data_IF_532808507254
#
_entry.id   IF_532808507254
#
_cell.length_a   1.000
_cell.length_b   1.000
_cell.length_c   1.000
_cell.angle_alpha   90.00
_cell.angle_beta   90.00
_cell.angle_gamma   90.00
#
_symmetry.space_group_name_H-M   'P 1'
#
loop_
_entity.id
_entity.type
_entity.pdbx_description
1 polymer ?
#
# COMPACT_ATOMS: atom_id res chain seq x y z
N UNK A 1 -83.04 66.94 19.52
CA UNK A 1 -81.85 67.08 18.18
C UNK A 1 -82.25 65.49 17.78
N UNK A 2 -82.24 65.85 16.13
CA UNK A 2 -82.97 64.84 15.46
C UNK A 2 -82.02 64.01 15.11
N UNK A 3 -82.40 62.62 14.90
CA UNK A 3 -82.06 61.44 15.03
C UNK A 3 -80.63 61.32 14.27
N UNK A 4 -81.24 61.73 13.00
CA UNK A 4 -80.50 62.26 11.75
C UNK A 4 -78.62 62.49 11.57
N UNK A 5 -78.64 63.03 13.40
CA UNK A 5 -77.87 64.36 13.38
C UNK A 5 -76.24 62.91 14.06
N UNK A 6 -77.53 62.38 14.92
CA UNK A 6 -76.62 61.33 15.85
C UNK A 6 -76.13 60.07 14.78
N UNK A 7 -76.98 59.56 13.62
CA UNK A 7 -76.48 58.68 12.29
C UNK A 7 -75.13 59.11 12.06
N UNK A 8 -75.04 60.46 11.66
CA UNK A 8 -74.01 61.11 10.63
C UNK A 8 -72.44 60.75 11.60
N UNK A 9 -72.46 61.41 12.77
CA UNK A 9 -71.31 61.50 14.30
C UNK A 9 -71.40 59.85 14.00
N UNK A 10 -72.05 58.74 14.17
CA UNK A 10 -71.56 57.13 14.09
C UNK A 10 -70.82 56.69 13.14
N UNK A 11 -71.49 57.30 12.16
CA UNK A 11 -70.80 56.65 10.57
C UNK A 11 -69.02 57.70 10.32
N UNK A 12 -69.22 58.93 10.73
CA UNK A 12 -68.08 59.42 10.76
C UNK A 12 -66.66 59.37 12.04
N UNK A 13 -67.56 58.36 13.02
CA UNK A 13 -66.73 57.81 14.39
C UNK A 13 -66.17 55.87 13.50
N UNK A 14 -66.96 55.38 13.18
CA UNK A 14 -66.63 54.23 12.22
C UNK A 14 -65.64 54.65 11.10
N UNK A 15 -65.84 54.90 10.24
CA UNK A 15 -64.92 55.54 8.99
C UNK A 15 -63.79 56.02 9.72
N UNK A 16 -63.51 56.83 10.72
CA UNK A 16 -62.27 57.16 11.52
C UNK A 16 -61.61 55.79 12.34
N UNK A 17 -62.24 54.73 12.80
CA UNK A 17 -61.50 53.57 13.27
C UNK A 17 -61.23 52.60 11.91
N UNK A 18 -62.28 52.23 10.92
CA UNK A 18 -61.50 51.80 9.83
C UNK A 18 -60.81 52.29 9.28
N UNK A 19 -60.34 53.73 9.66
CA UNK A 19 -59.18 54.50 8.27
C UNK A 19 -58.00 54.20 9.23
N UNK A 20 -58.15 53.82 10.61
CA UNK A 20 -57.00 53.61 11.70
C UNK A 20 -56.28 52.10 11.50
N UNK A 21 -57.35 51.09 11.51
CA UNK A 21 -57.40 50.30 11.30
C UNK A 21 -56.48 49.77 10.11
N UNK A 22 -56.89 50.47 8.67
CA UNK A 22 -56.46 50.46 7.86
C UNK A 22 -54.58 50.72 7.89
N UNK A 23 -54.50 51.79 8.35
CA UNK A 23 -53.27 52.51 8.21
C UNK A 23 -52.19 51.67 9.18
N UNK A 24 -52.80 50.95 10.35
CA UNK A 24 -52.40 50.20 10.71
C UNK A 24 -51.89 48.75 9.95
N UNK A 25 -52.66 48.06 9.36
CA UNK A 25 -52.50 47.07 8.39
C UNK A 25 -51.24 47.74 7.45
N UNK A 26 -51.41 48.24 6.84
CA UNK A 26 -50.54 49.18 5.75
C UNK A 26 -49.12 49.48 6.81
N UNK A 27 -48.76 49.52 7.49
CA UNK A 27 -47.57 49.81 8.50
C UNK A 27 -47.30 48.10 8.50
N UNK A 28 -48.10 47.97 9.47
CA UNK A 28 -47.18 46.44 9.75
C UNK A 28 -47.39 45.65 8.28
N UNK A 29 -47.79 45.82 7.32
CA UNK A 29 -47.25 45.01 5.92
C UNK A 29 -46.07 45.76 5.34
N UNK A 30 -45.37 47.15 5.49
CA UNK A 30 -44.38 47.36 4.86
C UNK A 30 -43.50 47.20 6.60
N UNK A 31 -43.57 46.93 7.62
CA UNK A 31 -42.81 46.17 8.38
C UNK A 31 -42.59 44.79 7.89
N UNK A 32 -43.43 43.87 7.91
CA UNK A 32 -43.21 42.89 7.41
C UNK A 32 -42.23 42.89 5.77
N UNK A 33 -42.56 43.95 4.81
CA UNK A 33 -42.29 43.44 3.92
C UNK A 33 -40.52 43.70 3.87
N UNK A 34 -40.20 44.71 4.92
CA UNK A 34 -39.05 45.22 5.13
C UNK A 34 -38.22 43.96 6.25
N UNK A 35 -39.02 43.31 6.66
CA UNK A 35 -38.24 41.73 7.37
C UNK A 35 -38.12 40.73 6.75
N UNK A 36 -39.02 40.22 5.44
CA UNK A 36 -38.79 39.40 4.62
C UNK A 36 -37.64 40.07 3.80
N UNK A 37 -37.42 41.37 3.05
CA UNK A 37 -36.64 41.53 2.13
C UNK A 37 -35.20 41.38 2.70
N UNK A 38 -34.96 41.81 4.55
CA UNK A 38 -33.91 41.34 5.20
C UNK A 38 -33.29 39.86 4.91
N UNK A 39 -35.02 39.31 5.44
CA UNK A 39 -34.61 37.76 5.67
C UNK A 39 -34.26 36.82 4.31
N UNK A 40 -34.65 37.72 3.05
CA UNK A 40 -34.25 37.30 1.73
C UNK A 40 -32.88 37.83 1.40
N UNK A 41 -32.25 38.37 2.06
CA UNK A 41 -30.96 39.04 1.66
C UNK A 41 -29.79 38.08 2.93
N UNK A 42 -30.34 37.61 3.93
CA UNK A 42 -29.61 36.88 4.41
C UNK A 42 -29.74 35.32 4.02
N UNK A 43 -30.90 35.13 3.36
CA UNK A 43 -30.92 33.69 2.38
C UNK A 43 -29.78 33.50 1.91
N UNK A 44 -29.83 34.64 1.18
CA UNK A 44 -28.85 34.67 -0.39
C UNK A 44 -27.43 34.72 0.06
N UNK A 45 -26.85 35.46 0.72
CA UNK A 45 -25.68 35.19 1.80
C UNK A 45 -25.44 33.87 2.15
N UNK A 46 -26.63 33.37 3.17
CA UNK A 46 -26.12 31.85 3.42
C UNK A 46 -25.96 30.91 2.37
N UNK A 47 -26.82 31.13 1.21
CA UNK A 47 -26.50 30.18 0.23
C UNK A 47 -25.20 30.32 -0.82
N UNK A 48 -24.98 31.31 -0.99
CA UNK A 48 -23.59 32.01 -0.86
C UNK A 48 -22.34 31.04 -0.87
N UNK A 49 -22.49 31.49 0.34
CA UNK A 49 -21.36 30.61 1.58
C UNK A 49 -21.72 29.03 1.65
N UNK A 50 -22.76 28.51 1.94
CA UNK A 50 -22.90 26.96 1.36
C UNK A 50 -22.62 26.73 0.32
N UNK A 51 -22.71 27.36 -1.42
CA UNK A 51 -22.22 27.14 -2.39
C UNK A 51 -20.76 27.20 -2.41
N UNK A 52 -20.19 28.38 -1.90
CA UNK A 52 -18.77 28.28 -1.90
C UNK A 52 -17.97 27.52 -0.88
N UNK A 53 -18.68 26.88 0.33
CA UNK A 53 -18.38 25.95 1.46
C UNK A 53 -18.44 24.17 0.36
N UNK A 54 -19.14 23.94 -0.68
CA UNK A 54 -19.36 22.55 -1.30
C UNK A 54 -18.77 22.95 -2.52
N UNK A 55 -18.25 23.85 -3.01
CA UNK A 55 -17.25 24.11 -4.40
C UNK A 55 -15.88 23.73 -3.45
N UNK A 56 -15.43 24.01 -2.32
CA UNK A 56 -14.07 23.85 -1.21
C UNK A 56 -14.52 22.66 -0.86
N UNK A 57 -15.01 22.27 -0.18
CA UNK A 57 -15.31 20.31 0.10
C UNK A 57 -15.61 19.49 -1.14
N UNK A 58 -15.70 19.75 -2.00
CA UNK A 58 -15.50 18.65 -3.87
C UNK A 58 -14.16 19.09 -4.14
N UNK A 59 -13.46 20.10 -3.92
CA UNK A 59 -11.65 20.52 -4.08
C UNK A 59 -11.10 19.65 -3.37
N UNK A 60 -11.22 19.60 -2.17
CA UNK A 60 -11.01 18.89 -0.93
C UNK A 60 -10.92 17.40 -1.25
N UNK A 61 -12.45 17.05 -1.81
CA UNK A 61 -12.17 15.43 -1.72
C UNK A 61 -11.21 14.87 -2.96
N UNK A 62 -11.55 15.94 -3.90
CA UNK A 62 -10.63 15.67 -5.13
C UNK A 62 -9.17 15.68 -4.93
N UNK A 63 -8.93 16.42 -3.46
CA UNK A 63 -6.90 16.22 -3.68
C UNK A 63 -6.85 15.38 -2.54
N UNK A 64 -7.82 14.44 -1.84
CA UNK A 64 -7.90 13.30 -1.18
C UNK A 64 -8.04 12.22 -1.51
N UNK A 65 -8.51 12.55 -2.85
CA UNK A 65 -8.51 11.13 -3.55
C UNK A 65 -7.10 10.91 -4.36
N UNK A 66 -6.67 12.33 -4.37
CA UNK A 66 -5.17 12.11 -5.47
C UNK A 66 -4.18 11.33 -4.77
N UNK A 67 -4.19 12.19 -3.33
CA UNK A 67 -3.51 11.38 -2.30
C UNK A 67 -3.29 10.59 -2.15
N UNK A 68 -4.59 9.67 -1.78
CA UNK A 68 -5.10 8.51 -1.68
C UNK A 68 -4.49 7.16 -2.82
N UNK A 69 -4.97 7.89 -4.01
CA UNK A 69 -4.21 7.30 -5.45
C UNK A 69 -2.45 7.40 -5.26
N UNK A 70 -1.67 8.27 -4.71
CA UNK A 70 -0.62 8.18 -4.75
C UNK A 70 -0.10 7.26 -3.52
N UNK A 71 -0.59 7.54 -2.29
CA UNK A 71 -0.35 6.25 -1.48
C UNK A 71 -0.74 4.79 -1.52
N UNK A 72 -1.66 4.50 -2.40
CA UNK A 72 -1.64 3.40 -3.02
C UNK A 72 -0.34 3.30 -4.21
N UNK A 73 -0.29 3.99 -4.61
CA UNK A 73 0.93 3.44 -5.63
C UNK A 73 2.13 3.35 -5.08
N UNK A 74 2.60 3.70 -3.86
CA UNK A 74 3.77 3.84 -3.06
C UNK A 74 3.74 2.66 -2.36
N UNK A 75 2.84 2.32 -1.91
CA UNK A 75 2.54 0.97 -0.97
C UNK A 75 2.85 0.04 -1.74
N UNK A 76 2.43 -0.02 -3.24
CA UNK A 76 2.86 -1.03 -4.43
C UNK A 76 4.07 -1.47 -4.81
N UNK A 77 4.60 -0.31 -4.63
CA UNK A 77 6.00 -0.11 -5.17
C UNK A 77 7.06 -0.41 -3.97
N UNK A 78 6.44 -0.15 -2.76
CA UNK A 78 7.48 -0.84 -1.45
C UNK A 78 7.02 -2.27 -1.46
N UNK A 79 5.55 -2.80 -1.61
CA UNK A 79 5.75 -4.49 -1.61
C UNK A 79 6.28 -5.08 -2.78
N UNK A 80 6.66 -4.35 -3.82
CA UNK A 80 7.00 -4.99 -4.93
C UNK A 80 8.97 -5.08 -4.75
N UNK A 81 9.14 -3.81 -3.66
CA UNK A 81 10.71 -4.06 -3.53
C UNK A 81 11.08 -4.79 -2.34
N UNK A 82 10.27 -4.62 -1.47
CA UNK A 82 10.42 -6.11 -0.19
C UNK A 82 10.17 -7.48 -1.00
N UNK A 83 9.57 -7.82 -1.75
CA UNK A 83 9.06 -9.03 -2.54
C UNK A 83 10.79 -9.29 -3.02
N UNK A 84 11.15 -8.59 -3.84
CA UNK A 84 12.62 -8.59 -4.47
C UNK A 84 13.67 -8.60 -3.58
N UNK A 85 14.00 -7.81 -2.39
CA UNK A 85 14.52 -7.98 -1.36
C UNK A 85 14.68 -9.56 -0.87
N UNK A 86 13.96 -9.84 -0.37
CA UNK A 86 13.82 -11.30 0.39
C UNK A 86 13.95 -12.23 -0.66
N UNK A 87 13.62 -11.74 -2.07
CA UNK A 87 13.90 -13.48 -3.15
C UNK A 87 15.39 -13.12 -3.38
N UNK A 88 16.41 -11.53 -3.45
CA UNK A 88 17.47 -12.06 -3.46
C UNK A 88 18.96 -12.45 -2.47
N UNK A 89 17.99 -12.25 -0.99
CA UNK A 89 18.07 -12.60 0.01
C UNK A 89 17.88 -14.38 0.14
N UNK A 90 17.07 -15.16 -0.28
CA UNK A 90 17.29 -16.05 -0.48
C UNK A 90 18.40 -16.62 -2.03
N UNK A 91 18.10 -16.13 -2.47
CA UNK A 91 19.12 -16.45 -3.76
C UNK A 91 20.99 -16.27 -3.34
N UNK A 92 20.87 -15.31 -2.78
CA UNK A 92 22.55 -14.76 -2.28
C UNK A 92 23.00 -15.78 -0.91
N UNK A 93 21.69 -16.59 -0.44
CA UNK A 93 22.03 -17.36 0.86
C UNK A 93 22.01 -18.92 0.41
N UNK A 94 21.66 -19.01 -0.79
CA UNK A 94 20.74 -20.74 -1.30
C UNK A 94 22.53 -21.55 -1.61
N UNK A 95 23.13 -20.34 -2.57
CA UNK A 95 24.51 -20.57 -2.75
C UNK A 95 25.53 -21.22 -2.22
N UNK A 96 25.57 -20.55 -1.20
CA UNK A 96 26.75 -20.62 0.15
C UNK A 96 26.40 -22.16 0.36
N UNK A 97 24.97 -22.08 1.04
CA UNK A 97 24.48 -23.44 1.57
C UNK A 97 24.75 -24.57 0.62
N UNK A 98 23.58 -24.41 -0.78
CA UNK A 98 24.31 -25.51 -1.66
C UNK A 98 25.65 -26.23 -1.21
N UNK A 99 26.61 -25.20 -1.53
CA UNK A 99 27.71 -25.63 -1.64
C UNK A 99 28.24 -26.57 -0.19
N UNK A 100 28.26 -25.48 0.62
CA UNK A 100 28.52 -26.00 2.26
C UNK A 100 27.88 -27.51 2.12
N UNK A 101 27.01 -27.67 1.77
CA UNK A 101 25.97 -29.38 1.84
C UNK A 101 26.59 -30.05 1.05
N UNK A 102 26.85 -30.01 -0.29
CA UNK A 102 27.85 -30.55 -0.78
C UNK A 102 28.94 -31.49 -0.55
N UNK A 103 29.71 -30.36 -0.18
CA UNK A 103 30.96 -30.33 0.48
C UNK A 103 30.73 -31.46 1.51
N UNK A 104 29.78 -31.06 2.87
CA UNK A 104 29.82 -31.48 3.86
C UNK A 104 29.56 -33.16 3.14
N UNK A 105 28.76 -33.38 2.64
CA UNK A 105 28.29 -34.95 2.44
C UNK A 105 29.70 -35.30 1.19
N UNK A 106 30.17 -34.98 0.46
CA UNK A 106 31.36 -35.74 -0.32
C UNK A 106 32.46 -35.76 0.92
N UNK A 107 32.64 -35.26 2.08
CA UNK A 107 33.77 -34.72 2.48
C UNK A 107 33.83 -36.16 3.26
N UNK A 108 32.61 -36.61 4.25
CA UNK A 108 32.00 -37.95 4.85
C UNK A 108 32.33 -39.10 4.20
N UNK A 109 32.63 -38.87 2.76
CA UNK A 109 32.58 -40.27 1.61
C UNK A 109 34.23 -40.35 1.68
N UNK A 110 35.07 -39.25 1.65
CA UNK A 110 36.53 -39.76 1.56
C UNK A 110 36.99 -39.84 3.08
N UNK A 111 36.67 -38.75 3.69
CA UNK A 111 37.81 -39.11 5.13
C UNK A 111 36.73 -39.04 5.80
N UNK A 112 37.82 -39.83 7.30
CA UNK A 112 37.42 -40.65 8.24
C UNK A 112 36.22 -39.18 9.06
N UNK A 113 35.59 -39.39 9.81
CA UNK A 113 34.50 -38.45 10.34
C UNK A 113 35.32 -37.05 11.49
N UNK A 114 36.46 -37.88 11.87
CA UNK A 114 37.09 -36.92 12.97
C UNK A 114 37.86 -35.86 12.04
N UNK A 115 38.58 -36.49 10.97
CA UNK A 115 39.21 -35.22 9.85
C UNK A 115 38.00 -34.71 9.21
N UNK A 116 36.89 -34.90 8.79
CA UNK A 116 35.76 -34.46 8.19
C UNK A 116 35.51 -32.96 8.77
N UNK A 117 35.28 -33.27 10.47
CA UNK A 117 34.76 -32.13 10.88
C UNK A 117 35.27 -30.90 11.03
N UNK A 118 37.14 -31.34 10.65
CA UNK A 118 38.01 -30.02 10.89
C UNK A 118 37.96 -29.43 9.29
N UNK A 119 37.40 -30.01 8.14
CA UNK A 119 37.06 -29.34 6.83
C UNK A 119 36.32 -28.01 6.73
N UNK A 120 36.57 -26.97 6.27
CA UNK A 120 36.24 -25.42 6.42
C UNK A 120 34.92 -25.48 5.82
N UNK A 121 34.09 -26.91 4.92
CA UNK A 121 33.12 -26.28 4.03
C UNK A 121 32.49 -27.74 5.06
N UNK A 122 32.49 -28.32 6.09
CA UNK A 122 31.70 -28.74 6.64
C UNK A 122 31.33 -27.66 7.98
N UNK A 123 32.74 -26.99 8.78
CA UNK A 123 32.28 -26.15 9.68
C UNK A 123 31.41 -25.12 9.09
N UNK A 124 31.58 -24.19 7.73
CA UNK A 124 30.55 -23.48 7.14
C UNK A 124 29.15 -23.89 7.39
N UNK A 125 28.72 -25.07 7.01
CA UNK A 125 27.40 -25.58 6.92
C UNK A 125 26.22 -25.31 7.64
N UNK A 126 26.68 -24.71 9.06
CA UNK A 126 25.84 -24.72 10.20
C UNK A 126 25.51 -23.41 9.74
N UNK A 127 26.45 -22.53 9.96
CA UNK A 127 26.33 -20.70 9.08
C UNK A 127 25.90 -20.54 8.39
N UNK A 128 25.92 -21.13 6.82
CA UNK A 128 25.33 -21.18 5.75
C UNK A 128 23.84 -21.90 5.82
N UNK A 129 23.62 -22.65 6.80
CA UNK A 129 22.06 -23.25 7.01
C UNK A 129 21.30 -22.11 7.28
N UNK A 130 21.82 -21.36 8.79
CA UNK A 130 21.21 -20.70 9.69
C UNK A 130 20.82 -19.35 8.70
N UNK A 131 21.61 -18.84 7.75
CA UNK A 131 21.21 -17.65 7.21
C UNK A 131 20.57 -18.26 6.28
N UNK A 132 20.71 -19.16 5.17
CA UNK A 132 19.95 -19.64 4.11
C UNK A 132 18.39 -19.86 4.92
N UNK A 133 17.81 -20.63 6.32
CA UNK A 133 17.07 -20.67 6.54
C UNK A 133 15.96 -19.33 7.20
N UNK A 134 16.61 -18.07 7.49
CA UNK A 134 16.41 -16.74 8.30
C UNK A 134 15.65 -16.59 6.63
N UNK A 135 16.19 -16.52 5.14
CA UNK A 135 15.88 -15.67 3.97
C UNK A 135 14.98 -16.48 3.72
N UNK A 136 14.70 -17.89 3.79
CA UNK A 136 13.64 -18.47 3.42
C UNK A 136 12.28 -17.98 3.89
N UNK A 137 12.37 -17.78 5.30
CA UNK A 137 11.33 -17.51 6.60
C UNK A 137 11.09 -15.79 6.36
N UNK A 138 11.44 -15.44 5.69
CA UNK A 138 11.36 -13.90 5.21
C UNK A 138 10.65 -13.60 3.90
N UNK A 139 10.91 -14.53 2.83
CA UNK A 139 10.68 -14.65 1.84
C UNK A 139 9.23 -15.33 1.92
N UNK A 140 9.02 -16.49 2.79
CA UNK A 140 7.79 -16.84 2.55
C UNK A 140 6.54 -16.14 3.19
N UNK A 141 6.94 -14.82 3.80
CA UNK A 141 6.15 -14.00 4.40
C UNK A 141 6.05 -12.85 3.43
N UNK A 142 6.96 -12.25 2.60
CA UNK A 142 7.63 -10.98 1.46
C UNK A 142 7.17 -11.22 0.40
N UNK A 143 6.65 -12.63 0.10
CA UNK A 143 6.54 -12.95 -1.58
C UNK A 143 5.13 -13.23 -1.71
N UNK A 144 4.50 -12.05 -2.42
CA UNK A 144 3.00 -12.24 -2.61
C UNK A 144 3.04 -12.81 -3.70
N UNK A 145 3.48 -12.76 -5.15
CA UNK A 145 3.68 -13.51 -5.85
C UNK A 145 3.25 -14.70 -6.09
N UNK A 146 1.88 -15.71 -6.61
CA UNK A 146 1.54 -17.22 -6.01
C UNK A 146 2.42 -18.11 -6.81
N UNK A 147 3.02 -17.75 -7.45
CA UNK A 147 4.22 -19.00 -8.47
C UNK A 147 5.51 -18.63 -7.61
N UNK A 148 6.26 -17.01 -7.47
CA UNK A 148 7.38 -17.49 -6.53
C UNK A 148 7.37 -17.86 -4.87
N UNK A 149 6.23 -18.01 -4.20
CA UNK A 149 5.87 -18.71 -3.12
C UNK A 149 5.69 -19.97 -2.92
N UNK A 150 5.27 -20.39 -4.31
CA UNK A 150 5.39 -21.83 -4.36
C UNK A 150 6.60 -22.54 -4.33
N UNK A 151 7.58 -21.70 -5.27
CA UNK A 151 9.07 -22.14 -5.61
C UNK A 151 9.95 -21.93 -3.78
N UNK A 152 9.26 -20.97 -3.09
CA UNK A 152 9.89 -20.72 -2.08
C UNK A 152 9.70 -21.67 -1.23
N UNK A 153 8.05 -21.95 -0.81
CA UNK A 153 7.70 -23.14 -0.10
C UNK A 153 8.02 -24.66 -0.34
N UNK A 154 8.36 -24.81 -1.80
CA UNK A 154 9.36 -25.99 -2.45
C UNK A 154 10.96 -26.02 -1.73
N UNK A 155 11.25 -25.14 -1.53
CA UNK A 155 12.53 -25.02 -1.12
C UNK A 155 12.72 -25.12 0.45
N UNK A 156 11.91 -24.83 0.90
CA UNK A 156 11.67 -25.06 2.47
C UNK A 156 11.56 -26.22 2.77
N UNK A 157 10.39 -27.21 1.95
CA UNK A 157 10.12 -28.52 1.96
C UNK A 157 11.35 -29.47 1.91
N UNK A 158 12.01 -29.33 0.46
CA UNK A 158 13.31 -29.46 0.06
C UNK A 158 14.46 -29.97 1.10
N UNK A 159 14.24 -28.47 1.46
CA UNK A 159 15.46 -28.24 2.90
C UNK A 159 15.54 -28.93 3.79
N UNK A 160 14.05 -28.82 4.06
CA UNK A 160 14.14 -29.58 5.55
C UNK A 160 13.87 -31.34 5.78
N UNK A 161 14.25 -31.87 4.49
CA UNK A 161 14.79 -33.22 3.97
C UNK A 161 15.94 -33.23 4.77
N UNK A 162 16.74 -31.99 4.81
CA UNK A 162 18.57 -32.01 5.21
C UNK A 162 18.72 -32.75 6.41
N UNK A 163 18.18 -32.33 7.42
CA UNK A 163 17.91 -33.12 8.62
C UNK A 163 18.08 -34.46 8.76
N UNK A 164 16.59 -34.94 7.88
CA UNK A 164 16.31 -36.41 8.02
C UNK A 164 17.89 -37.58 7.07
N UNK A 165 18.19 -36.77 6.16
CA UNK A 165 19.26 -37.18 5.28
C UNK A 165 20.74 -36.91 6.05
N UNK A 166 20.66 -36.05 7.15
CA UNK A 166 22.22 -35.68 7.63
C UNK A 166 22.29 -36.40 9.03
N UNK A 167 21.06 -36.55 9.82
CA UNK A 167 20.68 -37.54 11.24
C UNK A 167 21.96 -39.06 10.86
N UNK A 168 21.25 -39.61 9.83
CA UNK A 168 21.73 -41.19 10.08
C UNK A 168 23.76 -40.99 9.69
N UNK A 169 24.22 -40.29 9.30
CA UNK A 169 25.56 -39.96 9.42
C UNK A 169 26.32 -39.72 10.78
N UNK A 170 25.38 -39.65 11.67
CA UNK A 170 26.00 -40.14 13.15
C UNK A 170 25.93 -40.92 13.89
N UNK A 171 24.98 -41.99 13.32
CA UNK A 171 24.86 -43.13 13.89
C UNK A 171 24.72 -44.45 12.66
N UNK A 172 25.43 -44.39 11.72
CA UNK A 172 25.41 -45.36 10.64
C UNK A 172 27.06 -46.02 10.99
N UNK A 173 26.63 -47.01 10.16
CA UNK A 173 28.27 -48.18 10.41
C UNK A 173 28.92 -47.24 9.52
N UNK A 174 30.30 -47.00 9.70
CA UNK A 174 31.57 -47.03 8.82
C UNK A 174 31.95 -48.44 8.14
N UNK A 175 32.66 -47.55 6.85
CA UNK A 175 33.81 -49.04 6.52
C UNK A 175 35.01 -49.20 7.11
N UNK A 176 35.97 -49.99 7.15
CA UNK A 176 36.88 -50.27 6.82
C UNK A 176 37.85 -49.42 7.38
N UNK A 177 37.79 -48.07 6.67
CA UNK A 177 38.40 -46.74 6.34
C UNK A 177 37.49 -45.90 6.89
N UNK A 178 36.74 -45.89 7.98
CA UNK A 178 36.21 -44.62 8.97
C UNK A 178 35.13 -43.79 7.91
N UNK A 179 34.64 -44.54 7.15
CA UNK A 179 34.25 -43.71 5.80
C UNK A 179 32.04 -43.75 5.96
N UNK A 180 31.54 -43.05 5.52
CA UNK A 180 29.74 -43.03 5.56
C UNK A 180 29.26 -43.81 4.07
N UNK A 181 28.48 -44.92 3.99
CA UNK A 181 27.93 -45.61 3.21
C UNK A 181 27.72 -44.56 2.32
N UNK A 182 28.03 -44.99 0.94
CA UNK A 182 27.68 -44.41 -0.41
C UNK A 182 26.57 -44.29 -0.40
N UNK A 183 25.46 -45.01 -0.05
CA UNK A 183 24.28 -44.85 -0.07
C UNK A 183 23.29 -43.03 0.58
N UNK A 184 24.29 -43.52 2.01
CA UNK A 184 23.83 -42.08 2.42
C UNK A 184 24.63 -40.62 2.20
N UNK A 185 25.43 -40.70 1.54
CA UNK A 185 26.12 -39.62 1.13
C UNK A 185 25.49 -39.32 -0.14
N UNK A 186 24.88 -40.21 -1.01
CA UNK A 186 23.67 -40.46 -2.44
C UNK A 186 22.48 -39.18 -1.94
N UNK A 187 22.18 -40.19 -0.64
CA UNK A 187 20.43 -39.19 -0.32
C UNK A 187 20.77 -37.89 0.32
N UNK A 188 22.11 -37.64 1.11
CA UNK A 188 22.38 -36.41 1.11
C UNK A 188 22.83 -35.27 0.05
N UNK A 189 23.32 -35.73 -0.77
CA UNK A 189 23.93 -35.27 -1.73
C UNK A 189 22.50 -34.79 -3.05
N UNK A 190 21.97 -35.31 -2.82
CA UNK A 190 20.74 -35.14 -3.76
C UNK A 190 19.93 -34.11 -2.90
N UNK A 191 19.77 -33.30 -2.06
CA UNK A 191 19.36 -32.59 -1.27
C UNK A 191 19.74 -31.25 -1.79
N UNK A 192 21.30 -30.86 -2.07
CA UNK A 192 21.25 -29.46 -2.15
C UNK A 192 21.14 -29.64 -3.69
N UNK A 193 21.30 -30.39 -4.52
CA UNK A 193 21.16 -30.68 -5.71
C UNK A 193 19.32 -30.16 -6.55
N UNK A 194 18.40 -30.95 -5.47
CA UNK A 194 17.20 -30.58 -6.02
C UNK A 194 16.97 -29.16 -5.30
N UNK A 195 17.24 -28.18 -4.44
CA UNK A 195 17.65 -26.77 -3.85
C UNK A 195 17.69 -25.92 -5.05
N UNK A 196 19.22 -26.51 -5.45
CA UNK A 196 19.51 -25.70 -7.36
C UNK A 196 19.26 -26.20 -8.21
N UNK A 197 18.23 -26.67 -8.51
CA UNK A 197 17.05 -27.34 -9.52
C UNK A 197 16.04 -26.28 -9.63
N UNK A 198 15.45 -25.66 -8.11
CA UNK A 198 14.41 -25.31 -7.87
C UNK A 198 14.89 -23.46 -7.77
N UNK A 199 16.15 -23.40 -7.49
CA UNK A 199 16.71 -22.21 -7.14
C UNK A 199 16.64 -21.11 -8.65
N UNK A 200 17.44 -21.94 -9.86
CA UNK A 200 17.29 -21.96 -11.30
C UNK A 200 15.68 -21.10 -11.67
N UNK A 201 15.40 -22.29 -11.26
CA UNK A 201 13.67 -21.81 -11.75
C UNK A 201 13.01 -20.60 -11.14
N UNK A 202 13.49 -20.69 -9.62
CA UNK A 202 12.87 -18.95 -9.06
C UNK A 202 13.95 -17.84 -9.47
N UNK A 203 15.30 -17.97 -10.10
CA UNK A 203 15.86 -16.88 -10.51
C UNK A 203 15.53 -16.62 -12.00
N UNK A 204 15.27 -17.39 -12.76
CA UNK A 204 14.23 -16.96 -14.31
C UNK A 204 13.16 -16.55 -13.77
N UNK A 205 12.30 -16.98 -12.90
CA UNK A 205 10.78 -16.57 -12.87
C UNK A 205 10.94 -15.32 -12.18
N UNK A 206 11.97 -15.12 -11.01
CA UNK A 206 11.76 -13.57 -10.90
C UNK A 206 12.53 -12.55 -11.25
N UNK A 207 13.24 -12.81 -12.47
CA UNK A 207 14.25 -12.22 -13.85
C UNK A 207 12.95 -12.04 -14.59
N UNK A 208 11.82 -12.60 -14.94
CA UNK A 208 10.86 -12.63 -15.72
C UNK A 208 9.93 -11.51 -15.20
N UNK A 209 9.32 -11.28 -14.38
CA UNK A 209 8.48 -10.96 -12.98
C UNK A 209 8.94 -9.40 -12.83
N UNK A 210 10.45 -9.44 -12.76
CA UNK A 210 10.55 -7.91 -11.70
C UNK A 210 11.58 -6.97 -13.08
N UNK A 211 11.33 -7.74 -14.37
CA UNK A 211 12.21 -6.81 -15.47
C UNK A 211 11.19 -6.27 -16.15
N UNK A 212 9.87 -7.24 -15.87
CA UNK A 212 8.72 -6.13 -17.21
C UNK A 212 8.52 -5.41 -16.17
N UNK A 213 8.65 -3.94 -17.38
CA UNK A 213 8.77 -2.53 -16.93
C UNK A 213 6.97 -2.61 -16.25
N UNK A 214 6.88 -1.87 -15.28
CA UNK A 214 5.45 -1.33 -14.88
C UNK A 214 4.84 -0.56 -16.23
N UNK A 215 3.38 -1.15 -16.64
CA UNK A 215 2.59 -0.58 -17.28
C UNK A 215 2.63 1.09 -17.10
N UNK A 216 2.92 1.61 -17.82
CA UNK A 216 3.48 3.09 -18.21
C UNK A 216 1.72 3.83 -17.71
N UNK A 217 1.14 3.55 -16.24
CA UNK A 217 -0.08 4.10 -16.17
C UNK A 217 -0.15 5.67 -16.69
N UNK A 218 -0.65 5.74 -17.77
CA UNK A 218 -1.15 7.24 -18.26
C UNK A 218 0.01 8.40 -18.00
N UNK A 219 0.70 8.63 -18.92
CA UNK A 219 1.05 10.28 -19.61
C UNK A 219 -0.09 10.63 -19.39
N UNK A 220 -0.50 11.54 -18.21
CA UNK A 220 -1.39 12.60 -18.33
C UNK A 220 -0.56 13.88 -19.08
N UNK A 221 -1.40 13.87 -20.38
CA UNK A 221 -1.28 15.09 -21.17
C UNK A 221 -0.89 16.09 -20.36
N UNK A 222 -0.16 16.74 -19.60
CA UNK A 222 0.26 17.92 -19.90
C UNK A 222 -0.19 19.10 -20.47
N UNK A 223 -1.40 18.93 -20.56
CA UNK A 223 -2.18 20.15 -21.58
C UNK A 223 -3.22 21.11 -20.49
N UNK A 224 -2.17 22.21 -19.81
CA UNK A 224 -3.09 23.50 -19.53
C UNK A 224 -1.89 24.55 -18.86
N UNK A 225 -1.63 25.20 -20.10
CA UNK A 225 -1.36 26.40 -20.88
C UNK A 225 -2.65 27.25 -20.15
N UNK A 226 -2.68 27.67 -19.05
CA UNK A 226 -3.57 28.78 -18.68
C UNK A 226 -3.14 29.40 -17.54
N UNK A 227 -3.22 30.74 -17.57
CA UNK A 227 -2.67 31.73 -16.63
C UNK A 227 -1.32 32.12 -15.78
N UNK A 228 -0.93 32.74 -17.35
CA UNK A 228 0.50 33.98 -17.55
C UNK A 228 -0.10 35.13 -16.22
N UNK A 229 0.37 35.54 -15.22
CA UNK A 229 -0.05 36.11 -14.77
C UNK A 229 0.40 37.89 -15.79
N UNK A 230 -0.56 38.64 -16.01
CA UNK A 230 -0.56 39.87 -16.25
C UNK A 230 0.27 40.57 -16.18
N UNK A 231 2.14 41.29 -16.44
CA UNK A 231 2.71 42.34 -15.43
C UNK A 231 1.60 43.70 -15.48
N UNK A 232 1.46 43.59 -14.31
CA UNK A 232 0.65 45.58 -13.88
C UNK A 232 1.68 46.40 -14.77
N UNK A 233 0.70 47.43 -15.71
CA UNK A 233 1.95 48.64 -16.14
C UNK A 233 2.41 49.75 -15.83
N UNK A 234 3.54 49.86 -14.69
CA UNK A 234 3.75 50.84 -13.79
C UNK A 234 4.01 52.03 -14.61
N UNK A 235 3.09 52.55 -14.22
CA UNK A 235 2.82 54.21 -14.89
C UNK A 235 3.86 54.84 -13.93
N UNK A 236 4.44 55.70 -14.88
CA UNK A 236 5.37 56.60 -14.15
C UNK A 236 4.38 58.29 -13.59
N UNK A 237 4.88 58.49 -12.24
CA UNK A 237 4.82 59.69 -11.75
C UNK A 237 6.42 60.33 -11.71
N UNK A 238 6.22 61.78 -12.44
CA UNK A 238 7.21 62.63 -12.39
C UNK A 238 7.92 62.82 -11.19
#
# INVERSE_FOLDING_TARGET
MEVGDVAAWFAVAVALIAAFIALGNANSAKRQAKAAESGVQEAKRSAAASEAQAEAARAQVTLMREQLALGQAERLEQDRLDQREALVAVINTARPWISAAETAALTFSILPTDEAVRMDGVQNHGPASIAFDQALVQASVAVTDTELARLVAEMIRIKGLMTERFDPFHSCSRDANGKAPLDLVYKAYAVPRAVAGVLEQLEQLAVQRFAAKPPAQGATPSNSKAGQPTPVPTEGWS
#
